data_IF_679433418730
#
_entry.id   IF_679433418730
#
_cell.length_a   1.000
_cell.length_b   1.000
_cell.length_c   1.000
_cell.angle_alpha   90.00
_cell.angle_beta   90.00
_cell.angle_gamma   90.00
#
_symmetry.space_group_name_H-M   'P 1'
#
loop_
_entity.id
_entity.type
_entity.pdbx_description
1 polymer ?
#
# COMPACT_ATOMS: atom_id res chain seq x y z
N UNK A 1 -3.91 -20.14 -28.68
CA UNK A 1 -2.57 -18.58 -28.82
C UNK A 1 -3.39 -18.48 -27.74
N UNK A 2 -2.16 -18.19 -26.76
CA UNK A 2 -2.18 -17.29 -25.75
C UNK A 2 -1.87 -15.43 -26.64
N UNK A 3 -2.59 -14.53 -26.19
CA UNK A 3 -2.11 -13.48 -26.86
C UNK A 3 -0.99 -12.68 -26.67
N UNK A 4 -0.26 -11.98 -27.37
CA UNK A 4 0.99 -11.65 -27.15
C UNK A 4 1.06 -10.06 -26.50
N UNK A 5 -0.44 -9.62 -26.42
CA UNK A 5 -0.79 -8.48 -25.96
C UNK A 5 -1.94 -8.33 -24.92
N UNK A 6 -1.98 -7.48 -23.90
CA UNK A 6 -2.50 -7.50 -22.58
C UNK A 6 -3.53 -6.95 -23.15
N UNK A 7 -4.76 -7.02 -22.90
CA UNK A 7 -6.11 -6.32 -23.44
C UNK A 7 -7.40 -6.27 -22.39
N UNK A 8 -6.82 -6.37 -21.37
CA UNK A 8 -7.84 -5.82 -20.28
C UNK A 8 -7.54 -6.90 -18.84
N UNK A 9 -8.01 -6.81 -17.68
CA UNK A 9 -8.39 -7.36 -16.57
C UNK A 9 -9.91 -7.98 -16.44
N UNK A 10 -10.07 -9.47 -16.38
CA UNK A 10 -11.28 -10.00 -16.19
C UNK A 10 -11.26 -10.80 -15.00
N UNK A 11 -12.82 -10.99 -14.48
CA UNK A 11 -12.69 -12.01 -13.72
C UNK A 11 -13.77 -11.73 -12.64
N UNK A 12 -13.76 -11.96 -11.50
CA UNK A 12 -14.45 -11.65 -10.16
C UNK A 12 -14.26 -10.66 -9.89
N UNK A 13 -14.81 -9.78 -8.83
CA UNK A 13 -14.29 -8.67 -8.27
C UNK A 13 -12.95 -8.67 -7.72
N UNK A 14 -11.84 -9.86 -7.72
CA UNK A 14 -10.96 -9.83 -8.00
C UNK A 14 -9.92 -8.98 -8.84
N UNK A 15 -10.57 -8.92 -9.90
CA UNK A 15 -10.12 -7.58 -11.02
C UNK A 15 -9.67 -6.27 -10.39
N UNK A 16 -10.41 -6.08 -9.35
CA UNK A 16 -10.49 -4.73 -8.77
C UNK A 16 -8.85 -4.44 -7.86
N UNK A 17 -8.21 -5.85 -7.45
CA UNK A 17 -6.87 -6.58 -6.45
C UNK A 17 -5.91 -6.15 -7.40
N UNK A 18 -6.51 -6.97 -8.98
CA UNK A 18 -5.38 -7.16 -9.60
C UNK A 18 -4.63 -5.64 -10.35
N UNK A 19 -6.14 -5.47 -10.69
CA UNK A 19 -5.90 -3.60 -11.18
C UNK A 19 -4.88 -2.45 -10.17
N UNK A 20 -5.11 -2.63 -9.01
CA UNK A 20 -4.47 -2.21 -8.26
C UNK A 20 -3.02 -2.62 -7.84
N UNK A 21 -3.02 -3.99 -7.15
CA UNK A 21 -1.37 -4.13 -7.01
C UNK A 21 -0.85 -4.45 -8.13
N UNK A 22 -0.66 -4.67 -9.35
CA UNK A 22 -0.09 -4.89 -10.63
C UNK A 22 0.19 -3.73 -11.15
N UNK A 23 -0.91 -2.23 -11.22
CA UNK A 23 -0.89 -1.25 -12.04
C UNK A 23 0.13 -0.41 -11.12
N UNK A 24 -0.20 -0.31 -10.02
CA UNK A 24 1.67 0.43 -9.16
C UNK A 24 2.58 0.22 -9.11
N UNK A 25 2.64 -1.25 -8.90
CA UNK A 25 4.09 -2.01 -9.48
C UNK A 25 4.39 -1.71 -10.90
N UNK A 26 3.94 -1.99 -12.00
CA UNK A 26 4.50 -1.67 -13.21
C UNK A 26 4.54 -0.43 -13.30
N UNK A 27 4.06 0.44 -12.93
CA UNK A 27 3.85 1.97 -13.02
C UNK A 27 5.28 2.52 -12.90
N UNK A 28 5.48 1.99 -11.21
CA UNK A 28 6.64 2.32 -9.99
C UNK A 28 8.28 1.68 -11.06
N UNK A 29 7.95 0.37 -11.30
CA UNK A 29 9.06 -0.06 -11.93
C UNK A 29 9.22 0.48 -13.04
N UNK A 30 8.52 1.38 -14.06
CA UNK A 30 7.97 1.94 -15.74
C UNK A 30 9.08 3.72 -14.86
N UNK A 31 8.90 4.09 -14.05
CA UNK A 31 9.63 5.86 -13.74
C UNK A 31 10.34 4.87 -12.85
N UNK A 32 11.29 4.42 -12.65
CA UNK A 32 12.25 3.61 -12.02
C UNK A 32 13.30 3.12 -13.48
N UNK A 33 12.73 3.16 -14.48
CA UNK A 33 13.36 2.80 -15.78
C UNK A 33 13.23 4.30 -16.64
N UNK A 34 12.40 5.42 -16.53
CA UNK A 34 12.09 6.27 -17.08
C UNK A 34 12.93 6.82 -18.06
N UNK A 35 14.26 6.75 -17.41
CA UNK A 35 15.80 7.11 -17.91
C UNK A 35 16.77 6.28 -18.83
N UNK A 36 15.99 5.08 -18.50
CA UNK A 36 16.94 3.66 -19.66
C UNK A 36 16.95 3.59 -20.89
N UNK A 37 18.53 4.02 -21.76
CA UNK A 37 18.53 4.36 -22.97
C UNK A 37 17.72 3.61 -24.06
N UNK A 38 17.38 2.14 -23.18
CA UNK A 38 16.83 0.94 -24.01
C UNK A 38 15.47 1.09 -24.56
N UNK A 39 14.51 2.10 -23.79
CA UNK A 39 13.13 2.46 -24.12
C UNK A 39 13.03 3.53 -24.31
N UNK A 40 12.66 3.46 -25.62
CA UNK A 40 12.37 4.66 -26.30
C UNK A 40 10.94 5.31 -25.79
N UNK A 41 10.76 6.47 -26.04
CA UNK A 41 9.97 7.68 -25.82
C UNK A 41 8.31 6.79 -26.04
N UNK A 42 8.54 6.55 -27.29
CA UNK A 42 7.01 5.87 -27.76
C UNK A 42 6.93 4.81 -27.52
N UNK A 43 8.13 3.75 -27.18
CA UNK A 43 7.23 2.31 -26.20
C UNK A 43 6.88 2.82 -24.53
N UNK A 44 7.66 3.84 -24.26
CA UNK A 44 7.07 4.41 -22.91
C UNK A 44 5.49 4.89 -23.09
N UNK A 45 5.41 5.85 -24.04
CA UNK A 45 4.21 6.29 -24.31
C UNK A 45 3.12 5.18 -24.38
N UNK A 46 3.36 4.06 -25.04
CA UNK A 46 2.38 2.98 -25.20
C UNK A 46 1.71 2.58 -24.16
N UNK A 47 2.97 2.24 -22.90
CA UNK A 47 2.97 1.39 -22.03
C UNK A 47 1.88 2.33 -20.88
N UNK A 48 2.11 3.79 -21.02
CA UNK A 48 1.11 4.69 -19.99
C UNK A 48 -0.02 4.40 -20.33
N UNK A 49 -0.22 4.55 -21.66
CA UNK A 49 -1.97 4.14 -22.31
C UNK A 49 -1.86 3.04 -22.17
N UNK A 50 -1.44 2.06 -21.88
CA UNK A 50 -1.79 0.16 -21.44
C UNK A 50 -1.86 0.91 -19.71
N UNK A 51 -1.05 1.50 -19.08
CA UNK A 51 -1.46 1.02 -18.11
C UNK A 51 -2.68 2.28 -17.39
N UNK A 52 -3.41 3.17 -18.30
CA UNK A 52 -4.07 3.93 -18.35
C UNK A 52 -5.48 3.35 -18.45
N UNK A 53 -5.52 2.63 -19.38
CA UNK A 53 -6.66 1.88 -20.26
C UNK A 53 -7.44 0.44 -19.55
N UNK A 54 -5.73 0.05 -18.82
CA UNK A 54 -6.17 -1.39 -18.14
C UNK A 54 -6.41 -1.68 -17.05
N UNK A 55 -5.28 -0.31 -16.19
CA UNK A 55 -5.38 -1.00 -14.75
C UNK A 55 -5.63 0.24 -13.65
N UNK A 56 -5.61 1.83 -14.14
CA UNK A 56 -5.86 2.80 -14.02
C UNK A 56 -7.57 2.85 -13.92
N UNK A 57 -8.12 2.52 -15.34
CA UNK A 57 -9.62 2.92 -15.61
C UNK A 57 -10.41 2.21 -14.42
N UNK A 58 -9.97 0.74 -14.50
CA UNK A 58 -10.76 -0.37 -13.66
C UNK A 58 -10.31 -0.04 -12.19
N UNK A 59 -8.98 0.56 -11.41
CA UNK A 59 -8.94 1.25 -10.19
C UNK A 59 -9.99 2.56 -9.67
N UNK A 60 -9.98 3.46 -11.14
CA UNK A 60 -10.77 4.42 -10.60
C UNK A 60 -12.66 3.94 -10.77
N UNK A 61 -12.63 3.71 -11.56
CA UNK A 61 -13.79 2.22 -11.23
C UNK A 61 -14.50 2.26 -10.40
N UNK A 62 -13.26 1.08 -9.36
CA UNK A 62 -13.56 0.95 -8.07
C UNK A 62 -13.80 1.68 -7.02
N UNK A 63 -12.91 3.08 -7.05
CA UNK A 63 -12.66 4.27 -6.14
C UNK A 63 -14.40 4.88 -6.25
N UNK A 64 -14.88 5.25 -7.35
CA UNK A 64 -15.97 5.69 -7.98
C UNK A 64 -17.18 4.73 -7.34
N UNK A 65 -17.25 3.77 -7.36
CA UNK A 65 -18.77 2.67 -7.44
C UNK A 65 -18.72 1.44 -6.91
N UNK A 66 -17.39 0.77 -6.03
CA UNK A 66 -17.35 -0.05 -5.21
C UNK A 66 -18.17 -1.04 -5.74
N UNK A 67 -17.92 -1.84 -7.04
CA UNK A 67 -18.17 -2.50 -7.73
C UNK A 67 -20.01 -2.64 -7.59
N UNK A 68 -21.00 -1.80 -7.10
CA UNK A 68 -22.23 -1.14 -6.74
C UNK A 68 -22.37 -1.62 -5.43
N UNK A 69 -21.26 -1.98 -4.85
CA UNK A 69 -21.70 -1.82 -3.11
C UNK A 69 -21.57 -0.59 -2.47
N UNK A 70 -22.96 -0.85 -1.52
CA UNK A 70 -22.04 0.57 -0.61
C UNK A 70 -20.99 0.70 0.07
N UNK A 71 -20.35 2.32 0.06
CA UNK A 71 -19.29 2.44 1.09
C UNK A 71 -19.86 3.48 1.97
N UNK A 72 -19.21 2.66 3.33
CA UNK A 72 -19.41 3.39 4.61
C UNK A 72 -18.15 2.86 5.54
N UNK A 73 -17.89 3.66 6.52
CA UNK A 73 -17.05 3.39 7.79
C UNK A 73 -17.11 2.49 8.11
N UNK A 74 -15.84 1.54 8.31
CA UNK A 74 -16.55 0.46 8.99
C UNK A 74 -17.33 -0.87 7.92
N UNK A 75 -18.67 -0.22 7.59
CA UNK A 75 -19.63 -0.80 7.05
C UNK A 75 -19.86 -1.08 5.57
N UNK A 76 -18.61 -0.45 4.99
CA UNK A 76 -18.89 -1.35 3.66
C UNK A 76 -18.42 -2.42 3.51
N UNK A 77 -18.51 -2.83 2.10
CA UNK A 77 -18.26 -4.44 1.18
C UNK A 77 -16.83 -4.78 1.58
N UNK A 78 -16.01 -3.65 1.05
CA UNK A 78 -15.07 -4.28 1.02
C UNK A 78 -14.38 -3.55 1.77
N UNK A 79 -12.99 -4.32 2.35
CA UNK A 79 -12.28 -3.91 3.25
C UNK A 79 -10.74 -2.85 3.03
N UNK A 80 -10.32 -2.21 4.41
CA UNK A 80 -9.45 -0.99 3.63
C UNK A 80 -8.23 -1.19 2.51
N UNK A 81 -7.53 -3.02 2.42
CA UNK A 81 -6.53 -2.87 1.15
C UNK A 81 -7.06 -2.91 -0.38
N UNK A 82 -8.31 -2.95 -0.40
CA UNK A 82 -8.98 -2.93 -1.56
C UNK A 82 -9.18 -1.61 -1.79
N UNK A 83 -9.30 -0.34 -1.30
CA UNK A 83 -9.57 0.52 -1.40
C UNK A 83 -7.84 1.28 -1.84
N UNK A 84 -6.68 1.11 -0.78
CA UNK A 84 -5.44 1.25 -0.73
C UNK A 84 -4.45 0.83 -2.48
N UNK A 85 -4.83 -0.39 -2.58
CA UNK A 85 -4.55 -0.76 -4.01
C UNK A 85 -4.94 -0.16 -5.05
N UNK A 86 -5.62 0.40 -5.17
CA UNK A 86 -6.80 0.87 -6.13
C UNK A 86 -6.19 2.61 -6.11
N UNK A 87 -5.52 2.94 -4.84
CA UNK A 87 -5.35 4.66 -4.60
C UNK A 87 -3.83 4.77 -4.99
N UNK A 88 -2.94 3.89 -4.63
CA UNK A 88 -1.47 3.55 -5.16
C UNK A 88 -1.90 3.39 -6.46
N UNK A 89 -2.10 2.43 -7.20
CA UNK A 89 -2.31 2.31 -8.73
C UNK A 89 -2.80 4.07 -9.50
N UNK A 90 -3.76 4.71 -8.89
CA UNK A 90 -3.91 6.01 -9.92
C UNK A 90 -2.83 6.57 -9.55
N UNK A 91 -2.33 6.63 -7.80
CA UNK A 91 -0.85 7.62 -7.96
C UNK A 91 0.30 7.25 -8.54
N UNK A 92 0.49 5.80 -8.75
CA UNK A 92 1.84 5.75 -9.32
C UNK A 92 1.49 5.84 -10.96
N UNK A 93 0.33 5.59 -12.15
CA UNK A 93 -0.03 5.59 -13.32
C UNK A 93 -0.05 7.08 -13.54
N UNK A 94 -0.31 7.83 -12.38
CA UNK A 94 -0.59 9.47 -12.55
C UNK A 94 0.65 10.12 -12.74
N UNK A 95 1.69 9.98 -11.87
CA UNK A 95 2.69 9.92 -12.05
C UNK A 95 3.34 9.59 -13.40
N UNK A 96 3.54 8.45 -13.73
CA UNK A 96 4.26 8.09 -14.83
C UNK A 96 3.58 8.50 -16.09
N UNK A 97 2.26 9.01 -16.33
CA UNK A 97 1.88 9.72 -17.16
C UNK A 97 1.87 11.14 -17.20
N UNK A 98 2.20 11.70 -16.57
CA UNK A 98 2.36 12.92 -15.94
C UNK A 98 0.82 13.37 -16.29
N UNK A 99 0.07 12.80 -15.20
CA UNK A 99 -1.35 13.10 -15.80
C UNK A 99 -1.48 13.53 -13.69
N UNK A 100 -1.77 14.94 -13.94
CA UNK A 100 -2.13 15.29 -12.23
C UNK A 100 -3.52 15.68 -12.16
N UNK A 101 -4.39 15.13 -13.02
CA UNK A 101 -5.87 15.14 -12.58
C UNK A 101 -6.05 13.40 -12.02
N UNK A 102 -5.30 12.83 -12.47
CA UNK A 102 -5.72 11.37 -11.85
C UNK A 102 -4.86 11.43 -10.53
N UNK A 103 -3.65 12.22 -10.50
CA UNK A 103 -2.81 12.33 -8.93
C UNK A 103 -3.63 12.37 -8.11
N UNK A 104 -4.02 13.81 -8.43
CA UNK A 104 -5.05 14.51 -7.58
C UNK A 104 -6.19 13.80 -7.11
N UNK A 105 -6.91 13.39 -8.29
CA UNK A 105 -8.30 12.38 -7.76
C UNK A 105 -7.78 11.43 -6.40
N UNK A 106 -6.33 10.26 -6.80
CA UNK A 106 -6.18 9.48 -6.09
C UNK A 106 -5.84 10.01 -4.26
N UNK A 107 -5.57 11.40 -4.40
CA UNK A 107 -4.75 11.53 -3.19
C UNK A 107 -6.16 12.33 -2.66
N UNK A 108 -6.79 12.89 -3.53
CA UNK A 108 -8.40 13.77 -2.70
C UNK A 108 -8.76 12.03 -1.92
N UNK A 109 -9.07 11.29 -3.02
CA UNK A 109 -9.83 9.78 -2.60
C UNK A 109 -9.07 9.20 -0.95
N UNK A 110 -7.96 9.36 -1.06
CA UNK A 110 -6.49 8.61 0.22
C UNK A 110 -7.07 9.58 1.43
N UNK A 111 -7.17 11.02 1.51
CA UNK A 111 -7.64 12.29 2.13
C UNK A 111 -9.09 12.07 3.10
N UNK A 112 -10.13 12.06 2.08
CA UNK A 112 -11.24 12.76 1.99
C UNK A 112 -12.67 11.34 1.74
N UNK A 113 -12.13 10.07 1.26
CA UNK A 113 -13.02 9.25 0.27
C UNK A 113 -13.47 8.60 1.67
N UNK A 114 -14.53 7.97 0.93
CA UNK A 114 -15.81 6.91 1.91
C UNK A 114 -15.30 5.63 1.71
N UNK A 115 -14.71 5.04 1.14
CA UNK A 115 -14.29 3.64 0.97
C UNK A 115 -13.27 3.62 2.74
N UNK A 116 -12.95 2.14 2.80
CA UNK A 116 -12.18 2.19 4.22
C UNK A 116 -10.76 2.25 4.35
N UNK A 117 -9.92 2.46 2.61
CA UNK A 117 -9.07 2.67 2.49
C UNK A 117 -8.54 4.51 2.46
N UNK A 118 -9.85 5.26 2.79
CA UNK A 118 -9.73 6.81 3.00
C UNK A 118 -8.91 6.60 4.11
N UNK A 119 -7.96 7.55 4.59
CA UNK A 119 -7.12 7.58 6.03
C UNK A 119 -8.35 7.85 7.22
N UNK A 120 -8.97 8.97 7.35
CA UNK A 120 -10.11 8.72 8.74
C UNK A 120 -10.93 7.86 8.32
N UNK A 121 -10.72 7.04 7.61
CA UNK A 121 -12.25 5.87 7.79
C UNK A 121 -11.07 4.23 7.99
N UNK A 122 -9.68 4.37 7.69
CA UNK A 122 -9.11 3.30 8.09
C UNK A 122 -8.79 3.32 9.48
N UNK A 123 -8.36 4.57 10.19
CA UNK A 123 -8.25 4.53 11.41
C UNK A 123 -9.19 4.01 12.32
N UNK A 124 -9.77 3.15 12.95
CA UNK A 124 -10.48 2.43 14.16
C UNK A 124 -10.94 3.23 15.19
N UNK A 125 -9.39 3.27 16.05
CA UNK A 125 -9.10 4.11 16.85
C UNK A 125 -7.43 3.75 17.41
N UNK A 126 -7.39 5.13 17.86
CA UNK A 126 -5.90 6.01 17.93
C UNK A 126 -5.63 5.44 20.10
N UNK A 127 -4.54 5.24 20.04
CA UNK A 127 -4.09 4.60 21.52
C UNK A 127 -2.99 5.39 22.14
N UNK A 128 -2.41 5.51 23.27
CA UNK A 128 -0.92 6.55 23.72
C UNK A 128 -0.25 5.09 24.07
N UNK A 129 0.91 4.95 23.72
CA UNK A 129 1.78 4.27 24.33
C UNK A 129 2.53 4.73 25.47
N UNK A 130 2.57 3.78 26.12
CA UNK A 130 2.92 4.31 27.61
C UNK A 130 4.52 4.64 27.78
N UNK A 131 5.07 5.53 28.18
CA UNK A 131 5.94 5.53 28.52
C UNK A 131 7.14 6.58 27.21
N UNK A 132 6.63 6.48 26.17
CA UNK A 132 6.97 7.40 24.70
C UNK A 132 5.83 8.38 24.29
N UNK A 133 4.43 8.01 24.92
CA UNK A 133 3.61 9.13 24.26
C UNK A 133 3.47 8.94 22.92
N UNK A 134 3.70 7.98 22.24
CA UNK A 134 3.70 7.62 20.57
C UNK A 134 1.93 7.16 20.64
N UNK A 135 1.48 7.88 19.62
CA UNK A 135 0.22 7.44 18.89
C UNK A 135 0.14 6.20 17.95
N UNK A 136 -0.46 5.27 18.56
CA UNK A 136 -0.74 4.18 18.19
C UNK A 136 -2.10 3.63 17.25
N UNK A 137 -1.94 3.80 16.34
CA UNK A 137 -3.69 3.47 15.36
C UNK A 137 -3.75 1.86 15.05
N UNK A 138 -4.89 1.58 15.46
CA UNK A 138 -5.70 0.21 14.97
C UNK A 138 -6.20 0.50 13.68
N UNK A 139 -5.52 -0.37 12.37
CA UNK A 139 -6.22 -0.27 10.99
C UNK A 139 -7.62 -0.94 11.07
N UNK A 140 -7.99 -0.65 9.95
CA UNK A 140 -9.11 -0.97 9.80
C UNK A 140 -9.66 -2.73 9.90
N UNK A 141 -7.99 -3.76 9.02
CA UNK A 141 -8.65 -4.83 8.76
C UNK A 141 -7.78 -5.42 10.14
N UNK A 142 -7.21 -5.17 11.00
CA UNK A 142 -7.12 -5.48 12.79
C UNK A 142 -7.83 -6.69 12.69
N UNK A 143 -9.36 -6.45 13.23
CA UNK A 143 -10.21 -7.68 13.41
C UNK A 143 -10.17 -8.77 12.82
N UNK A 144 -10.09 -8.70 11.38
CA UNK A 144 -10.39 -9.35 10.08
C UNK A 144 -9.03 -10.64 10.26
N UNK A 145 -7.85 -10.48 9.78
CA UNK A 145 -6.87 -11.16 9.98
C UNK A 145 -5.77 -9.92 9.86
N UNK A 146 -4.43 -10.89 9.98
CA UNK A 146 -3.13 -10.27 10.28
C UNK A 146 -2.37 -9.82 9.37
N UNK A 147 -2.65 -10.89 8.08
CA UNK A 147 -2.25 -11.21 6.62
C UNK A 147 -2.70 -9.38 5.93
N UNK A 148 -4.09 -9.50 5.71
CA UNK A 148 -4.28 -8.19 5.07
C UNK A 148 -4.06 -6.68 6.22
N UNK A 149 -3.88 -6.38 7.84
CA UNK A 149 -3.65 -5.45 8.27
C UNK A 149 -2.24 -5.39 8.18
N UNK A 150 -1.31 -6.28 7.70
CA UNK A 150 0.00 -6.03 7.03
C UNK A 150 0.04 -5.52 5.71
N UNK A 151 -0.85 -5.73 4.95
CA UNK A 151 -0.89 -5.47 3.44
C UNK A 151 -1.29 -4.34 3.66
N UNK A 152 -2.36 -3.44 4.54
CA UNK A 152 -2.32 -2.01 4.52
C UNK A 152 -1.75 -1.05 5.15
N UNK A 153 -0.81 -1.30 5.73
CA UNK A 153 0.58 -0.80 6.29
C UNK A 153 1.71 -0.62 5.03
N UNK A 154 1.80 -1.90 4.59
CA UNK A 154 2.59 -2.01 3.22
C UNK A 154 1.96 -0.95 1.95
N UNK A 155 0.95 -0.98 1.43
CA UNK A 155 0.18 0.01 0.58
C UNK A 155 0.17 1.22 1.16
N UNK A 156 -0.06 1.78 2.73
CA UNK A 156 0.08 2.90 3.31
C UNK A 156 1.61 3.52 3.15
N UNK A 157 2.47 2.69 3.34
CA UNK A 157 3.54 3.00 2.63
C UNK A 157 4.24 3.71 1.58
N UNK A 158 3.33 2.95 0.63
CA UNK A 158 3.90 3.10 -1.08
C UNK A 158 3.35 4.37 -1.49
N UNK A 159 1.61 4.72 -1.08
CA UNK A 159 1.10 5.78 -1.25
C UNK A 159 1.89 6.91 -0.73
N UNK A 160 1.89 6.81 0.57
CA UNK A 160 2.65 7.84 1.23
C UNK A 160 3.97 8.38 0.78
N UNK A 161 5.03 7.58 -0.07
CA UNK A 161 6.09 7.36 -0.64
C UNK A 161 5.93 8.06 -1.98
N UNK A 162 5.01 7.84 -2.92
CA UNK A 162 4.45 8.09 -3.33
C UNK A 162 3.96 9.82 -3.51
N UNK A 163 3.47 10.35 -2.69
CA UNK A 163 3.31 11.57 -2.29
C UNK A 163 4.23 12.47 -1.84
N UNK A 164 4.89 12.20 -1.22
CA UNK A 164 6.52 12.30 -0.66
C UNK A 164 7.88 12.82 -1.89
N UNK A 165 7.62 11.89 -2.60
CA UNK A 165 8.34 11.67 -3.88
C UNK A 165 7.79 13.16 -4.86
N UNK A 166 6.49 13.45 -4.46
CA UNK A 166 5.35 14.55 -5.28
C UNK A 166 6.08 16.15 -4.41
N UNK A 167 6.67 16.08 -3.26
CA UNK A 167 6.66 17.06 -2.89
C UNK A 167 5.22 17.33 -1.53
N UNK A 168 3.93 16.22 -1.59
CA UNK A 168 2.95 16.07 -0.66
C UNK A 168 3.66 15.02 0.34
N UNK A 169 3.62 16.09 1.62
CA UNK A 169 3.94 14.97 2.61
C UNK A 169 2.67 13.53 3.20
N UNK A 170 2.59 13.11 2.40
CA UNK A 170 1.39 12.01 2.85
C UNK A 170 2.08 11.10 4.15
N UNK A 171 3.23 10.65 4.87
CA UNK A 171 3.39 10.67 5.83
C UNK A 171 3.19 11.53 6.89
N UNK A 172 2.94 12.54 6.99
CA UNK A 172 2.84 13.09 8.23
C UNK A 172 1.38 13.54 8.48
N UNK A 173 -0.02 13.02 7.43
CA UNK A 173 -0.93 12.95 7.10
C UNK A 173 -1.59 12.82 8.68
N UNK A 174 -2.48 13.42 9.31
CA UNK A 174 -3.22 12.90 10.38
C UNK A 174 -2.04 12.13 11.78
N UNK A 175 -1.65 13.03 12.09
CA UNK A 175 -0.40 12.95 12.92
C UNK A 175 0.62 11.66 12.98
N UNK A 176 0.76 11.55 11.66
CA UNK A 176 1.75 10.51 11.22
C UNK A 176 1.15 9.04 11.66
N UNK A 177 -0.64 8.93 11.47
CA UNK A 177 -1.71 8.03 11.58
C UNK A 177 -0.93 6.27 10.94
N UNK A 178 0.67 6.56 9.99
CA UNK A 178 0.75 5.11 9.72
C UNK A 178 1.91 4.61 9.75
N UNK A 179 2.14 5.35 11.21
CA UNK A 179 3.63 4.84 11.95
C UNK A 179 3.26 3.76 12.99
N UNK A 180 2.76 2.60 12.47
CA UNK A 180 2.15 1.76 12.89
C UNK A 180 2.82 0.12 12.91
N UNK A 181 2.29 -0.90 13.48
CA UNK A 181 3.13 -1.98 13.58
C UNK A 181 1.90 -2.47 13.69
N UNK A 182 1.94 -4.29 13.42
CA UNK A 182 0.65 -5.34 13.33
C UNK A 182 0.46 -5.66 14.55
N UNK A 183 0.76 -5.45 15.72
CA UNK A 183 -0.01 -5.34 17.37
C UNK A 183 0.17 -4.19 17.84
N UNK A 184 -1.09 -3.69 18.14
CA UNK A 184 -1.69 -2.33 18.92
C UNK A 184 -2.63 -2.63 19.72
N UNK A 185 -3.42 -2.22 21.18
CA UNK A 185 -4.56 -2.34 21.64
C UNK A 185 -5.44 -2.42 20.62
N UNK A 186 -6.27 -2.39 21.15
CA UNK A 186 -7.77 -2.68 20.15
C UNK A 186 -8.78 -2.59 20.69
N UNK A 187 -9.61 -1.68 20.05
CA UNK A 187 -11.23 -1.69 20.23
C UNK A 187 -11.97 -2.10 19.21
N UNK A 188 -12.97 -3.05 20.03
CA UNK A 188 -14.19 -3.14 19.23
C UNK A 188 -15.18 -2.62 18.46
N UNK A 189 -15.07 -3.27 16.61
CA UNK A 189 -16.03 -2.31 15.85
C UNK A 189 -17.07 -3.05 15.26
N UNK A 190 -18.26 -2.68 14.66
CA UNK A 190 -19.08 -3.27 13.86
C UNK A 190 -18.45 -3.08 12.37
N UNK A 191 -18.20 -4.08 11.81
CA UNK A 191 -17.92 -4.34 10.23
C UNK A 191 -18.93 -5.07 9.11
N UNK A 192 -18.55 -4.70 8.26
CA UNK A 192 -19.79 -5.75 7.26
C UNK A 192 -19.93 -6.84 7.21
N UNK A 193 -18.59 -7.56 7.92
CA UNK A 193 -18.76 -8.86 8.68
C UNK A 193 -19.48 -9.64 9.70
N UNK A 194 -20.03 -8.21 10.26
CA UNK A 194 -20.14 -8.57 12.22
C UNK A 194 -19.28 -7.41 12.83
N UNK A 195 -19.30 -8.17 14.13
CA UNK A 195 -18.51 -6.88 15.28
C UNK A 195 -17.20 -8.12 15.38
N UNK A 196 -16.27 -7.47 15.09
CA UNK A 196 -14.93 -7.90 15.17
C UNK A 196 -14.45 -7.34 16.81
N UNK A 197 -14.60 -8.23 17.93
CA UNK A 197 -14.53 -7.94 18.96
C UNK A 197 -12.90 -7.83 19.68
N UNK A 198 -12.37 -8.76 18.49
CA UNK A 198 -10.92 -8.87 19.03
C UNK A 198 -9.50 -8.44 18.42
N UNK A 199 -8.42 -8.35 18.06
CA UNK A 199 -7.80 -8.59 17.31
C UNK A 199 -7.60 -9.92 16.54
N UNK A 200 -7.66 -9.75 15.51
CA UNK A 200 -7.34 -11.35 14.55
C UNK A 200 -6.40 -12.23 15.54
N UNK A 201 -6.56 -13.30 15.45
CA UNK A 201 -5.46 -14.67 15.48
C UNK A 201 -4.80 -15.32 14.17
N UNK A 202 -5.89 -14.85 13.02
CA UNK A 202 -5.84 -15.88 12.07
C UNK A 202 -4.52 -14.76 11.32
N UNK A 203 -3.65 -15.56 10.56
CA UNK A 203 -2.70 -15.27 10.04
C UNK A 203 -1.04 -14.63 10.55
N UNK A 204 -1.27 -14.29 12.05
CA UNK A 204 -0.26 -13.90 12.88
C UNK A 204 0.87 -14.79 12.72
N UNK A 205 1.71 -14.00 12.50
CA UNK A 205 3.32 -14.45 12.18
C UNK A 205 3.55 -14.45 10.29
N UNK A 206 2.18 -14.03 9.64
CA UNK A 206 2.55 -14.19 8.14
C UNK A 206 3.66 -13.43 7.79
N UNK A 207 4.40 -13.37 6.86
CA UNK A 207 5.63 -12.82 6.25
C UNK A 207 5.28 -12.41 5.36
N UNK A 208 5.63 -10.61 5.27
CA UNK A 208 5.45 -9.66 4.08
C UNK A 208 6.34 -8.59 4.28
N UNK A 209 6.89 -8.29 2.45
CA UNK A 209 7.51 -7.11 2.04
C UNK A 209 6.88 -5.70 2.65
N UNK A 210 7.51 -4.70 2.40
CA UNK A 210 7.00 -3.26 3.08
C UNK A 210 6.90 -2.58 3.79
N UNK A 211 7.73 -2.84 4.92
CA UNK A 211 8.15 -2.88 6.22
C UNK A 211 9.22 -1.93 6.36
N UNK A 212 9.96 -2.29 5.88
CA UNK A 212 11.26 -1.54 5.56
C UNK A 212 10.82 0.08 4.86
N UNK A 213 10.36 0.43 3.86
CA UNK A 213 9.87 2.17 3.59
C UNK A 213 9.79 2.62 4.53
N UNK A 214 8.55 1.94 5.54
CA UNK A 214 8.13 2.32 7.04
C UNK A 214 9.22 3.46 7.74
N UNK A 215 10.23 2.09 7.82
CA UNK A 215 11.50 2.65 8.66
C UNK A 215 12.26 3.17 8.50
N UNK A 216 12.78 2.95 6.89
CA UNK A 216 13.49 4.34 6.34
C UNK A 216 12.64 5.53 6.48
N UNK A 217 11.61 5.77 6.08
CA UNK A 217 11.28 7.11 6.32
C UNK A 217 10.97 7.70 7.52
N UNK A 218 10.36 6.62 8.57
CA UNK A 218 10.65 7.35 9.51
C UNK A 218 11.31 7.53 11.02
N UNK A 219 12.02 6.66 10.65
CA UNK A 219 13.54 6.35 11.49
C UNK A 219 14.85 7.28 10.97
N UNK A 220 14.61 6.89 9.70
CA UNK A 220 16.04 7.31 9.41
C UNK A 220 15.73 8.67 8.44
N UNK A 221 14.70 8.87 7.69
CA UNK A 221 14.00 10.61 7.39
C UNK A 221 13.58 11.33 8.04
N UNK A 222 12.79 11.09 9.02
CA UNK A 222 11.93 12.06 10.16
C UNK A 222 12.35 12.05 11.84
N UNK A 223 13.44 11.14 11.67
CA UNK A 223 13.92 10.75 13.26
C UNK A 223 13.13 10.78 14.52
N UNK A 224 11.74 10.12 13.79
CA UNK A 224 10.78 9.06 14.67
C UNK A 224 10.88 8.21 15.30
N UNK A 225 10.16 7.63 16.51
CA UNK A 225 10.53 6.44 16.40
C UNK A 225 9.22 5.28 16.63
N UNK A 226 10.46 4.85 14.86
CA UNK A 226 9.70 3.57 14.29
C UNK A 226 9.67 2.41 14.67
N UNK A 227 10.22 2.30 16.23
CA UNK A 227 10.47 1.36 16.67
C UNK A 227 8.97 -0.17 16.64
N UNK A 228 8.21 0.10 16.54
CA UNK A 228 6.86 -1.41 16.34
C UNK A 228 7.26 -1.26 14.54
N UNK A 229 7.24 -0.67 13.66
CA UNK A 229 7.33 -1.34 12.42
C UNK A 229 8.50 -1.79 11.78
N UNK A 230 9.78 -1.15 12.92
CA UNK A 230 11.08 -1.63 13.08
C UNK A 230 11.19 -3.48 13.39
N UNK A 231 10.75 -3.79 14.42
CA UNK A 231 10.39 -5.08 14.94
C UNK A 231 9.77 -5.76 14.06
N UNK A 232 8.79 -5.68 13.15
CA UNK A 232 8.22 -6.00 12.23
C UNK A 232 8.78 -6.06 10.97
N UNK A 233 9.37 -5.19 10.79
CA UNK A 233 10.71 -5.38 9.57
C UNK A 233 11.74 -6.37 10.04
N UNK A 234 12.54 -6.45 11.24
CA UNK A 234 13.32 -7.48 11.48
C UNK A 234 13.02 -8.55 11.41
N UNK A 235 11.53 -8.97 11.79
CA UNK A 235 10.84 -10.03 11.84
C UNK A 235 11.10 -10.59 10.13
N UNK A 236 10.74 -10.01 9.64
CA UNK A 236 10.40 -10.82 8.17
C UNK A 236 12.06 -10.80 7.46
N UNK A 237 13.05 -9.93 8.01
CA UNK A 237 14.70 -9.91 7.25
C UNK A 237 14.80 -10.82 8.23
N UNK A 238 14.63 -11.40 9.55
CA UNK A 238 15.18 -12.61 10.19
C UNK A 238 14.78 -13.91 8.83
N UNK A 239 13.50 -13.85 8.56
CA UNK A 239 12.93 -14.80 8.20
C UNK A 239 13.41 -15.00 6.39
N UNK A 240 14.31 -14.32 5.65
CA UNK A 240 14.81 -14.30 4.50
C UNK A 240 16.30 -14.57 4.51
N UNK A 241 16.67 -15.44 3.49
CA UNK A 241 18.02 -15.88 3.12
C UNK A 241 18.76 -15.19 3.30
N UNK A 242 18.75 -13.42 2.84
CA UNK A 242 19.88 -12.72 3.26
C UNK A 242 20.17 -11.66 4.24
N UNK A 243 18.86 -12.30 4.91
CA UNK A 243 18.81 -11.24 6.05
C UNK A 243 18.30 -10.01 6.21
N UNK A 244 17.64 -9.73 4.79
CA UNK A 244 16.86 -8.19 4.14
C UNK A 244 16.28 -8.51 3.48
N UNK A 245 15.16 -7.72 3.86
CA UNK A 245 13.98 -7.31 2.72
C UNK A 245 14.56 -8.13 1.38
N UNK A 246 13.59 -9.35 1.28
CA UNK A 246 13.39 -9.58 -0.43
C UNK A 246 12.01 -8.96 -1.06
N UNK A 247 11.76 -9.74 -2.12
CA UNK A 247 10.84 -9.58 -3.12
C UNK A 247 9.93 -10.53 -3.40
N UNK A 248 9.30 -10.59 -4.68
CA UNK A 248 8.21 -11.71 -4.97
C UNK A 248 8.96 -12.95 -5.09
N UNK A 249 8.35 -13.71 -4.38
CA UNK A 249 8.66 -15.52 -4.03
C UNK A 249 9.53 -15.44 -3.04
N UNK A 250 10.41 -14.84 -2.31
CA UNK A 250 10.54 -15.03 -0.92
C UNK A 250 10.00 -15.40 0.38
N UNK A 251 8.89 -15.03 0.24
CA UNK A 251 7.41 -15.19 1.04
C UNK A 251 6.56 -16.39 1.36
N UNK A 252 7.36 -17.41 0.31
CA UNK A 252 6.28 -18.55 0.61
C UNK A 252 5.32 -18.20 -0.94
N UNK A 253 4.54 -19.52 -1.09
CA UNK A 253 3.65 -19.34 -2.90
C UNK A 253 2.63 -18.49 -2.71
N UNK A 254 1.84 -17.91 -1.45
CA UNK A 254 0.84 -17.46 -1.46
C UNK A 254 0.92 -15.98 -2.32
N UNK A 255 -0.24 -15.14 -2.17
CA UNK A 255 -0.25 -13.77 -2.64
C UNK A 255 0.74 -12.82 -1.76
N UNK A 256 0.66 -13.06 -0.31
CA UNK A 256 1.19 -12.20 0.77
C UNK A 256 2.52 -12.11 0.22
N UNK A 257 3.33 -12.64 -0.37
CA UNK A 257 4.78 -11.87 -1.02
C UNK A 257 4.81 -11.37 -2.07
N UNK A 258 4.03 -11.08 -2.87
CA UNK A 258 3.84 -11.01 -4.31
C UNK A 258 2.63 -9.23 -4.34
N UNK A 259 2.20 -9.22 -3.25
CA UNK A 259 1.36 -7.87 -3.24
C UNK A 259 2.34 -6.48 -3.19
N UNK A 260 3.82 -6.89 -2.41
CA UNK A 260 4.32 -5.56 -2.77
C UNK A 260 5.82 -5.60 -3.42
N UNK A 261 6.02 -4.88 -3.97
CA UNK A 261 7.62 -5.31 -4.81
C UNK A 261 8.78 -5.95 -3.60
N UNK A 262 8.90 -5.42 -2.39
CA UNK A 262 9.91 -5.57 -1.53
C UNK A 262 11.08 -4.99 -2.15
N UNK A 263 11.78 -5.46 -1.65
CA UNK A 263 13.50 -5.03 -1.79
C UNK A 263 13.69 -3.72 -1.23
N UNK A 264 13.15 -3.50 -0.28
CA UNK A 264 13.22 -1.91 0.42
C UNK A 264 14.25 -1.66 0.99
N UNK A 265 15.32 -2.45 1.31
CA UNK A 265 16.61 -2.30 1.62
C UNK A 265 17.38 -1.79 0.61
N UNK A 266 17.37 -2.30 -0.62
CA UNK A 266 17.66 -1.75 -1.90
C UNK A 266 17.32 -0.22 -2.57
N UNK A 267 16.13 0.04 -1.93
CA UNK A 267 15.48 0.98 -2.86
C UNK A 267 15.19 2.59 -1.67
N UNK A 268 15.05 1.92 -0.42
CA UNK A 268 15.00 3.33 0.52
C UNK A 268 16.20 3.60 1.39
N UNK A 269 16.96 2.63 1.36
CA UNK A 269 18.27 2.83 2.68
C UNK A 269 19.86 2.56 1.69
N UNK A 270 20.19 3.32 0.69
CA UNK A 270 20.96 3.31 -0.14
C UNK A 270 22.19 4.51 0.68
N UNK A 271 23.08 4.13 0.89
CA UNK A 271 24.13 5.29 1.82
C UNK A 271 24.15 6.31 0.39
N UNK A 272 24.31 7.45 0.86
CA UNK A 272 24.85 8.58 0.37
C UNK A 272 26.40 8.08 0.44
N UNK A 273 26.70 7.40 -0.69
CA UNK A 273 28.40 7.90 -0.07
C UNK A 273 28.81 9.44 -0.19
N UNK A 274 29.58 9.82 0.87
CA UNK A 274 29.90 11.28 0.69
C UNK A 274 30.80 11.34 -0.63
N UNK A 275 30.43 11.86 -1.57
CA UNK A 275 31.91 12.57 -2.48
C UNK A 275 31.63 13.96 -2.08
#
# INVERSE_FOLDING_TARGET
MRPSTLEGLQGSTDLYLAAGLYGYQFANAAELMRSYSGWNISSQHDFGTMLTDIFASVSLSFLEKHNGNPTSKFHGHYYANWDLCNIANLMAVGIFTDNQTMYDCATEYFLTGAGNGALPNFAVANFTEEGTGKTLTQGQEAGRDQGHATLDFALLGVIAQQGFNQGNDLFATYESMILNAQTVPYTAYDSFEGIQSDISAKSRGDIRPGFELLVAHYEDVKGLNASWSAAYRDYVNQNTELGVEGGGGNYGPNSGGFDALGHGTLMYRGKCDEE
#
